data_IF_072123216644
#
_entry.id   IF_072123216644
#
_cell.length_a   1.000
_cell.length_b   1.000
_cell.length_c   1.000
_cell.angle_alpha   90.00
_cell.angle_beta   90.00
_cell.angle_gamma   90.00
#
_symmetry.space_group_name_H-M   'P 1'
#
loop_
_entity.id
_entity.type
_entity.pdbx_description
1 polymer ?
#
# COMPACT_ATOMS: atom_id res chain seq x y z
N UNK A 1 -19.28 0.40 -9.45
CA UNK A 1 -17.94 -0.64 -9.62
C UNK A 1 -17.02 0.01 -9.99
N UNK A 2 -15.61 0.07 -9.67
CA UNK A 2 -14.50 0.25 -10.59
C UNK A 2 -13.72 -0.96 -10.83
N UNK A 3 -12.88 -0.92 -11.90
CA UNK A 3 -12.34 -2.26 -12.42
C UNK A 3 -11.35 -2.91 -11.03
N UNK A 4 -10.90 -2.08 -10.38
CA UNK A 4 -10.41 -2.83 -9.07
C UNK A 4 -11.25 -3.77 -8.51
N UNK A 5 -12.67 -3.16 -8.28
CA UNK A 5 -13.58 -3.63 -7.32
C UNK A 5 -13.94 -5.12 -8.22
N UNK A 6 -14.39 -5.00 -9.66
CA UNK A 6 -14.07 -6.28 -10.36
C UNK A 6 -13.21 -7.52 -10.33
N UNK A 7 -12.00 -6.51 -10.55
CA UNK A 7 -11.00 -7.81 -10.48
C UNK A 7 -10.87 -8.64 -8.79
N UNK A 8 -11.32 -7.51 -7.98
CA UNK A 8 -11.10 -8.22 -6.60
C UNK A 8 -12.10 -9.30 -6.24
N UNK A 9 -13.70 -9.28 -6.91
CA UNK A 9 -14.63 -10.30 -6.72
C UNK A 9 -14.81 -10.95 -7.91
N UNK A 10 -14.01 -11.69 -8.66
CA UNK A 10 -13.35 -12.24 -9.59
C UNK A 10 -12.59 -13.73 -8.60
N UNK A 11 -12.62 -14.58 -9.73
CA UNK A 11 -12.65 -16.20 -9.00
C UNK A 11 -10.68 -15.97 -8.57
N UNK A 12 -10.06 -15.27 -8.93
CA UNK A 12 -8.81 -14.86 -8.85
C UNK A 12 -8.28 -13.32 -7.91
N UNK A 13 -9.51 -13.23 -7.39
CA UNK A 13 -9.79 -12.07 -6.37
C UNK A 13 -8.30 -12.19 -5.30
N UNK A 14 -8.25 -12.94 -4.47
CA UNK A 14 -7.74 -13.09 -3.60
C UNK A 14 -6.12 -13.59 -3.80
N UNK A 15 -5.94 -13.84 -4.41
CA UNK A 15 -4.43 -14.03 -5.17
C UNK A 15 -4.27 -12.40 -6.29
N UNK A 16 -5.21 -11.63 -6.56
CA UNK A 16 -4.79 -10.23 -7.19
C UNK A 16 -4.66 -9.26 -5.75
N UNK A 17 -5.67 -9.41 -4.84
CA UNK A 17 -5.26 -8.44 -3.54
C UNK A 17 -4.05 -8.99 -2.57
N UNK A 18 -4.03 -10.37 -2.88
CA UNK A 18 -2.16 -10.46 -1.62
C UNK A 18 -1.28 -9.78 -2.69
N UNK A 19 -1.55 -9.92 -4.41
CA UNK A 19 -0.30 -9.26 -5.20
C UNK A 19 0.01 -7.36 -4.79
N UNK A 20 -0.94 -6.61 -4.50
CA UNK A 20 -1.48 -5.45 -4.31
C UNK A 20 -0.95 -5.28 -2.88
N UNK A 21 -1.28 -6.07 -1.81
CA UNK A 21 -0.92 -6.01 -0.40
C UNK A 21 0.62 -6.03 -0.54
N UNK A 22 1.35 -6.75 -1.51
CA UNK A 22 2.47 -7.15 -1.20
C UNK A 22 3.71 -5.65 -1.80
N UNK A 23 2.55 -5.89 -3.23
CA UNK A 23 3.42 -4.36 -3.82
C UNK A 23 3.01 -3.26 -2.75
N UNK A 24 2.28 -2.29 -1.40
CA UNK A 24 2.08 -1.68 -0.64
C UNK A 24 3.36 -1.89 0.08
N UNK A 25 3.34 -3.67 1.01
CA UNK A 25 4.47 -3.44 1.86
C UNK A 25 5.76 -3.13 1.26
N UNK A 26 6.40 -3.51 0.14
CA UNK A 26 7.21 -3.10 -0.91
C UNK A 26 7.42 -1.26 -0.64
N UNK A 27 6.57 -1.14 -0.92
CA UNK A 27 6.42 0.52 -1.19
C UNK A 27 6.76 1.21 0.26
N UNK A 28 5.89 0.59 1.22
CA UNK A 28 6.48 1.16 2.68
C UNK A 28 7.49 1.28 3.18
N UNK A 29 8.28 -0.35 2.82
CA UNK A 29 9.64 -0.48 3.23
C UNK A 29 10.71 0.51 2.83
N UNK A 30 10.12 1.08 1.06
CA UNK A 30 11.42 1.90 0.42
C UNK A 30 11.24 3.23 1.45
N UNK A 31 9.87 4.15 1.71
CA UNK A 31 9.61 4.71 2.30
C UNK A 31 9.95 5.16 3.44
N UNK A 32 9.98 3.69 4.00
CA UNK A 32 10.54 3.86 5.48
C UNK A 32 12.08 4.35 5.65
N UNK A 33 12.82 3.23 4.57
CA UNK A 33 14.19 3.41 4.53
C UNK A 33 14.01 5.04 4.04
N UNK A 34 14.15 5.62 3.13
CA UNK A 34 13.66 7.32 2.33
C UNK A 34 14.00 7.85 4.09
N UNK A 35 12.87 7.60 4.73
CA UNK A 35 12.20 8.29 5.95
C UNK A 35 13.73 8.19 6.78
N UNK A 36 14.01 6.94 7.33
CA UNK A 36 15.26 6.62 8.45
C UNK A 36 17.00 7.24 7.86
N UNK A 37 16.66 7.14 6.11
CA UNK A 37 17.98 8.26 5.51
C UNK A 37 18.35 9.75 5.74
N UNK A 38 17.12 10.44 7.16
CA UNK A 38 17.84 11.37 7.18
C UNK A 38 17.03 12.95 6.26
N UNK A 39 16.22 12.36 5.74
CA UNK A 39 15.06 13.10 4.55
C UNK A 39 15.51 14.96 5.44
N UNK A 40 15.36 15.64 4.49
CA UNK A 40 15.00 17.09 5.37
C UNK A 40 13.19 16.90 5.66
N UNK A 41 13.09 18.38 6.55
CA UNK A 41 11.78 18.44 7.21
C UNK A 41 10.76 18.48 6.44
N UNK A 42 10.50 19.39 4.96
CA UNK A 42 9.61 19.09 4.07
C UNK A 42 9.28 17.89 3.15
N UNK A 43 10.69 16.61 2.98
CA UNK A 43 10.27 15.44 2.66
C UNK A 43 9.88 14.42 3.69
N UNK A 44 10.23 14.88 5.35
CA UNK A 44 10.27 13.54 5.91
C UNK A 44 8.33 13.85 6.18
N UNK A 45 8.14 15.06 6.14
CA UNK A 45 6.24 15.31 6.39
C UNK A 45 5.97 14.63 4.97
N UNK A 46 5.76 14.98 3.33
CA UNK A 46 5.39 14.11 2.66
C UNK A 46 5.69 12.67 2.38
N UNK A 47 7.06 11.97 3.45
CA UNK A 47 6.89 10.84 3.35
C UNK A 47 6.03 9.92 3.94
N UNK A 48 5.68 10.64 5.12
CA UNK A 48 5.17 10.22 6.13
C UNK A 48 3.66 10.45 5.67
N UNK A 49 3.29 11.23 5.43
CA UNK A 49 1.90 11.07 4.38
C UNK A 49 1.67 9.92 3.73
N UNK A 50 2.91 9.75 2.76
CA UNK A 50 2.52 8.65 1.89
C UNK A 50 2.76 7.45 2.71
N UNK A 51 3.64 7.42 3.78
CA UNK A 51 3.41 5.86 4.49
C UNK A 51 2.21 6.03 5.18
N UNK A 52 1.74 6.37 5.32
CA UNK A 52 -0.06 6.60 6.23
C UNK A 52 -0.85 6.31 5.06
N UNK A 53 -0.84 6.85 4.16
CA UNK A 53 -1.56 6.54 3.01
C UNK A 53 -1.65 4.84 2.42
N UNK A 54 -0.12 4.92 2.04
CA UNK A 54 0.16 3.07 2.00
C UNK A 54 -0.83 2.27 3.20
N UNK A 55 -0.68 2.71 4.31
CA UNK A 55 -1.11 1.53 5.23
C UNK A 55 -2.57 1.78 5.63
N UNK A 56 -3.13 2.70 5.09
CA UNK A 56 -4.61 2.93 4.78
C UNK A 56 -5.00 1.78 3.60
N UNK A 57 -4.45 2.48 2.38
CA UNK A 57 -4.42 1.27 1.42
C UNK A 57 -4.17 -0.33 2.05
N UNK A 58 -3.64 -0.34 2.03
CA UNK A 58 -3.05 -1.74 2.93
C UNK A 58 -4.34 -2.22 3.34
N UNK A 59 -4.95 -1.85 4.52
CA UNK A 59 -6.29 -2.37 5.75
C UNK A 59 -7.20 -2.09 4.77
N UNK A 60 -7.00 -1.49 3.63
CA UNK A 60 -8.67 -1.45 2.89
C UNK A 60 -8.51 -3.17 2.00
N UNK A 61 -7.30 -3.75 1.67
CA UNK A 61 -7.03 -4.36 0.85
C UNK A 61 -7.15 -5.96 1.82
N UNK A 62 -6.97 -5.54 2.83
CA UNK A 62 -6.71 -7.01 3.80
C UNK A 62 -7.87 -8.06 3.98
N UNK A 63 -9.15 -7.73 3.63
CA UNK A 63 -10.38 -8.43 3.86
C UNK A 63 -10.33 -8.91 2.47
N UNK A 64 -10.30 -8.46 1.33
CA UNK A 64 -9.95 -9.21 0.48
C UNK A 64 -9.31 -10.04 -0.44
N UNK A 65 -7.82 -10.65 0.76
CA UNK A 65 -7.14 -11.73 0.75
C UNK A 65 -7.11 -12.95 1.53
N UNK A 66 -8.54 -13.16 2.00
CA UNK A 66 -9.07 -14.41 2.54
C UNK A 66 -10.32 -15.00 1.65
#
# INVERSE_FOLDING_TARGET
>A
MTQLSEALFSGDGPETAAKIVRRLDELAIAVDGEIKSGAAPDRFSALTAVAASLASARSIMIPFTK
#
